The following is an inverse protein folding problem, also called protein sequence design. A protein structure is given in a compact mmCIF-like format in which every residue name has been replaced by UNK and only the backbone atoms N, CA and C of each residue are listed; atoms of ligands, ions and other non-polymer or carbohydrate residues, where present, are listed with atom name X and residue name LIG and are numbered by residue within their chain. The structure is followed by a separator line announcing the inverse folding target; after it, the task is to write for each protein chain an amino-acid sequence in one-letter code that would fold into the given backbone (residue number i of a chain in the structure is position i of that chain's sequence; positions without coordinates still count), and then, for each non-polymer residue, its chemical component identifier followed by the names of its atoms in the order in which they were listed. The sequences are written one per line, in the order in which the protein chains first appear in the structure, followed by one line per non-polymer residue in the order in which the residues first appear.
data_IF_264186269599
#
_entry.id   IF_264186269599
#
_cell.length_a   1.000
_cell.length_b   1.000
_cell.length_c   1.000
_cell.angle_alpha   90.00
_cell.angle_beta   90.00
_cell.angle_gamma   90.00
#
_symmetry.space_group_name_H-M   'P 1'
#
loop_
_entity.id
_entity.type
_entity.pdbx_description
1 polymer ?
#
# COMPACT_ATOMS: atom_id res chain seq x y z
N UNK A 1 14.23 11.50 -5.17
CA UNK A 1 14.40 10.51 -6.04
C UNK A 1 13.09 9.38 -5.74
N UNK A 2 11.91 9.09 -6.06
CA UNK A 2 10.86 8.10 -6.74
C UNK A 2 12.17 6.52 -6.45
N UNK A 3 11.64 5.71 -6.02
CA UNK A 3 12.80 4.96 -5.90
C UNK A 3 12.56 4.17 -7.62
N UNK A 4 13.98 4.27 -7.94
CA UNK A 4 13.92 3.46 -9.36
C UNK A 4 13.37 1.98 -9.58
N UNK A 5 12.40 1.66 -10.58
CA UNK A 5 12.28 0.41 -10.65
C UNK A 5 13.31 -0.98 -10.65
N UNK A 6 14.56 -0.36 -11.10
CA UNK A 6 15.46 -1.27 -10.93
C UNK A 6 16.13 -1.96 -9.53
N UNK A 7 16.05 -0.97 -8.38
CA UNK A 7 15.93 -1.23 -6.95
C UNK A 7 15.13 -2.12 -6.19
N UNK A 8 13.90 -1.95 -6.88
CA UNK A 8 13.00 -2.46 -6.43
C UNK A 8 13.55 -4.40 -6.85
N UNK A 9 13.49 -4.42 -8.61
CA UNK A 9 13.34 -5.53 -8.91
C UNK A 9 14.81 -6.65 -8.34
N UNK A 10 16.09 -5.19 -8.07
CA UNK A 10 17.18 -6.13 -7.64
C UNK A 10 17.17 -7.00 -6.23
N UNK A 11 16.20 -6.14 -5.33
CA UNK A 11 16.09 -6.60 -4.12
C UNK A 11 14.93 -7.66 -3.69
N UNK A 12 14.30 -7.81 -4.85
CA UNK A 12 13.00 -9.03 -5.27
C UNK A 12 13.58 -10.12 -5.90
N UNK A 13 15.27 -9.73 -6.59
CA UNK A 13 15.96 -11.31 -7.10
C UNK A 13 17.00 -11.49 -5.99
N UNK A 14 17.52 -10.87 -5.73
CA UNK A 14 18.37 -10.98 -4.23
C UNK A 14 17.77 -11.44 -2.88
N UNK A 15 16.55 -11.44 -2.74
CA UNK A 15 15.66 -11.86 -1.38
C UNK A 15 14.20 -12.48 -1.59
N UNK A 16 14.45 -13.39 -0.33
CA UNK A 16 13.48 -14.07 -0.13
C UNK A 16 12.47 -13.32 0.99
N UNK A 17 11.20 -13.96 0.97
CA UNK A 17 10.21 -13.10 1.61
C UNK A 17 10.37 -12.69 2.89
N UNK A 18 10.86 -13.97 3.61
CA UNK A 18 11.72 -14.21 4.65
C UNK A 18 12.82 -13.06 5.30
N UNK A 19 13.41 -12.30 4.69
CA UNK A 19 14.34 -11.32 4.42
C UNK A 19 14.09 -9.97 3.62
N UNK A 20 12.78 -9.89 3.96
CA UNK A 20 11.98 -8.09 3.59
C UNK A 20 11.40 -8.17 4.71
N UNK A 21 12.03 -6.43 5.11
CA UNK A 21 11.62 -5.99 6.35
C UNK A 21 10.18 -5.69 6.67
N UNK A 22 9.60 -5.50 5.47
CA UNK A 22 7.49 -5.87 5.58
C UNK A 22 7.02 -6.93 5.08
N UNK A 23 7.75 -7.98 5.52
CA UNK A 23 7.39 -9.06 5.30
C UNK A 23 6.55 -9.54 6.57
N UNK A 24 5.72 -10.26 6.41
CA UNK A 24 4.26 -10.99 7.53
C UNK A 24 3.85 -11.94 7.34
N UNK A 25 3.54 -12.96 8.30
CA UNK A 25 3.19 -13.82 8.34
C UNK A 25 1.58 -13.98 8.23
N UNK A 26 1.13 -12.88 8.51
CA UNK A 26 -0.52 -12.73 8.74
C UNK A 26 -0.38 -11.69 7.73
N UNK A 27 -1.85 -10.93 7.57
CA UNK A 27 -1.97 -9.56 6.74
C UNK A 27 -3.06 -8.79 7.71
N UNK A 28 -2.69 -9.02 8.65
CA UNK A 28 -2.89 -8.28 10.11
C UNK A 28 -4.27 -7.31 9.82
N UNK A 29 -3.88 -6.31 10.37
CA UNK A 29 -4.78 -5.05 9.90
C UNK A 29 -5.52 -4.34 8.90
N UNK A 30 -4.49 -4.75 7.63
CA UNK A 30 -4.60 -4.76 6.01
C UNK A 30 -5.87 -5.58 5.54
N UNK A 31 -5.92 -6.97 5.86
CA UNK A 31 -7.25 -7.51 5.66
C UNK A 31 -8.48 -7.28 6.57
N UNK A 32 -8.10 -7.17 8.32
CA UNK A 32 -9.31 -6.54 9.02
C UNK A 32 -9.71 -5.59 8.44
N UNK A 33 -9.49 -4.84 7.77
CA UNK A 33 -9.67 -3.22 7.70
C UNK A 33 -10.60 -3.45 6.42
N UNK A 34 -10.02 -4.22 5.49
CA UNK A 34 -10.60 -4.09 3.90
C UNK A 34 -11.84 -5.11 4.33
N UNK A 35 -11.54 -6.02 5.45
CA UNK A 35 -13.07 -6.78 5.25
C UNK A 35 -14.29 -5.90 5.84
N UNK A 36 -13.86 -5.03 6.74
CA UNK A 36 -15.17 -4.08 7.37
C UNK A 36 -15.81 -3.56 6.51
N UNK A 37 -14.60 -2.71 5.58
CA UNK A 37 -14.62 -1.59 5.08
C UNK A 37 -15.67 -1.17 3.29
N UNK A 38 -14.48 -2.27 3.17
CA UNK A 38 -14.91 -2.91 1.51
C UNK A 38 -15.08 -4.34 1.66
N UNK A 39 -16.11 -4.80 1.75
CA UNK A 39 -16.09 -6.46 2.23
C UNK A 39 -16.27 -6.67 0.26
N UNK A 40 -16.67 -7.95 0.00
CA UNK A 40 -17.36 -8.59 -1.19
C UNK A 40 -18.31 -7.79 -1.32
N UNK A 41 -18.60 -8.20 -2.79
CA UNK A 41 -17.81 -7.87 -3.75
C UNK A 41 -16.79 -6.78 -4.52
N UNK A 42 -16.58 -5.62 -2.97
CA UNK A 42 -15.98 -4.86 -3.18
C UNK A 42 -14.50 -4.78 -4.38
N UNK A 43 -14.30 -4.21 -5.25
CA UNK A 43 -13.28 -3.97 -5.78
C UNK A 43 -11.97 -3.53 -5.06
N UNK A 44 -10.49 -3.95 -5.28
CA UNK A 44 -9.41 -3.52 -4.35
C UNK A 44 -8.33 -3.44 -5.14
N UNK A 45 -7.61 -2.33 -4.97
CA UNK A 45 -5.93 -2.07 -5.35
C UNK A 45 -5.38 -1.94 -4.28
N UNK A 46 -4.14 -3.19 -4.83
CA UNK A 46 -3.39 -3.06 -3.48
C UNK A 46 -2.01 -2.33 -4.32
N UNK A 47 -1.85 -1.21 -3.35
CA UNK A 47 -0.54 -0.86 -4.24
C UNK A 47 0.56 -0.62 -3.63
N UNK A 48 1.79 -1.18 -4.06
CA UNK A 48 3.29 -1.32 -3.70
C UNK A 48 2.92 -2.90 -3.14
N UNK A 49 1.84 -3.81 -3.39
CA UNK A 49 1.88 -4.83 -2.68
C UNK A 49 2.82 -6.06 -3.13
N UNK A 50 3.68 -5.98 -3.85
CA UNK A 50 4.52 -6.64 -4.32
C UNK A 50 4.29 -8.45 -4.35
N UNK A 51 5.28 -9.41 -3.46
CA UNK A 51 4.90 -10.80 -2.85
C UNK A 51 4.25 -10.55 -1.85
N UNK A 52 3.58 -9.71 -1.61
CA UNK A 52 2.67 -10.11 0.13
C UNK A 52 1.84 -10.98 -0.37
N UNK A 53 1.29 -11.48 1.10
CA UNK A 53 0.41 -13.02 0.48
C UNK A 53 -1.38 -11.95 0.60
N UNK A 54 -1.37 -10.65 1.01
CA UNK A 54 -3.07 -9.89 1.22
C UNK A 54 -3.47 -9.83 0.10
N UNK A 55 -3.27 -10.36 -1.58
CA UNK A 55 -3.70 -10.30 -2.32
C UNK A 55 -4.30 -12.37 -2.90
N UNK A 56 -3.54 -12.98 -2.16
CA UNK A 56 -4.63 -14.44 -2.16
C UNK A 56 -5.11 -14.68 -0.71
N UNK A 57 -4.84 -13.89 0.28
CA UNK A 57 -5.92 -13.85 1.65
C UNK A 57 -7.39 -12.86 1.56
N UNK A 58 -7.03 -11.96 0.02
CA UNK A 58 -8.03 -11.30 -0.16
C UNK A 58 -9.36 -12.23 -1.15
N UNK A 59 -8.67 -12.97 -2.22
CA UNK A 59 -9.35 -13.95 -2.67
C UNK A 59 -9.46 -15.49 -1.98
N UNK A 60 -9.13 -15.94 -1.24
CA UNK A 60 -9.39 -16.93 -0.50
C UNK A 60 -10.87 -16.56 0.74
N UNK A 61 -10.70 -15.06 0.81
CA UNK A 61 -11.71 -14.93 1.85
C UNK A 61 -12.91 -13.99 0.86
N UNK A 62 -13.28 -14.46 -0.37
CA UNK A 62 -14.49 -13.95 -1.38
C UNK A 62 -14.29 -12.59 -2.54
N UNK A 63 -13.17 -12.23 -2.37
CA UNK A 63 -12.90 -11.12 -3.12
C UNK A 63 -12.92 -11.55 -4.75
N UNK A 64 -13.42 -11.17 -5.72
CA UNK A 64 -13.16 -11.52 -7.26
C UNK A 64 -12.67 -10.60 -7.80
N UNK A 65 -12.68 -9.39 -7.48
CA UNK A 65 -12.05 -8.14 -8.17
C UNK A 65 -10.32 -7.66 -7.34
N UNK A 66 -9.35 -8.10 -7.75
CA UNK A 66 -8.34 -7.11 -7.02
C UNK A 66 -7.44 -7.24 -7.91
N UNK A 67 -6.91 -6.51 -7.66
CA UNK A 67 -5.93 -5.65 -8.65
C UNK A 67 -4.00 -5.24 -7.68
N UNK A 68 -3.12 -5.91 -7.78
CA UNK A 68 -2.07 -5.39 -7.68
C UNK A 68 -1.32 -5.13 -8.34
N UNK A 69 -0.77 -3.20 -7.87
CA UNK A 69 0.09 -2.59 -8.29
C UNK A 69 1.08 -2.65 -7.88
N UNK A 70 2.50 -2.49 -8.51
CA UNK A 70 3.86 -2.28 -7.97
C UNK A 70 4.56 -1.83 -9.04
N UNK A 71 5.65 -1.10 -8.53
CA UNK A 71 6.84 -0.42 -9.28
C UNK A 71 7.46 -1.04 -10.20
N UNK A 72 8.43 -2.69 -9.15
CA UNK A 72 8.69 -3.87 -9.84
C UNK A 72 8.33 -4.90 -10.42
N UNK A 73 8.63 -5.32 -11.82
CA UNK A 73 7.81 -6.72 -12.22
C UNK A 73 8.58 -7.50 -11.97
N UNK A 74 9.72 -7.83 -11.25
CA UNK A 74 9.89 -9.04 -11.01
C UNK A 74 9.56 -9.10 -9.98
N UNK A 75 9.10 -8.67 -9.01
CA UNK A 75 8.05 -8.75 -7.60
C UNK A 75 7.14 -9.39 -7.95
N UNK A 76 5.91 -8.94 -9.05
CA UNK A 76 4.45 -9.26 -9.80
C UNK A 76 4.62 -10.31 -10.37
N UNK A 77 5.34 -10.61 -10.99
CA UNK A 77 6.10 -11.66 -11.69
C UNK A 77 6.25 -12.90 -10.83
N UNK A 78 6.97 -13.23 -10.02
CA UNK A 78 7.48 -13.95 -8.46
C UNK A 78 6.09 -14.27 -7.96
N UNK A 79 5.16 -13.34 -7.32
CA UNK A 79 4.60 -13.13 -6.58
C UNK A 79 3.38 -14.59 -6.73
N UNK A 80 3.22 -15.13 -5.84
CA UNK A 80 2.00 -16.49 -5.96
C UNK A 80 0.80 -15.96 -5.59
N UNK A 81 0.31 -15.26 -6.49
CA UNK A 81 -1.02 -14.88 -6.60
C UNK A 81 -1.65 -15.78 -7.66
N UNK A 82 -3.28 -16.08 -7.06
CA UNK A 82 -4.64 -16.92 -7.96
C UNK A 82 -4.45 -15.96 -9.11
N UNK A 83 -4.64 -16.77 -10.28
CA UNK A 83 -4.95 -16.36 -11.41
C UNK A 83 -6.13 -15.30 -11.84
N UNK A 84 -6.48 -15.08 -10.78
CA UNK A 84 -8.14 -13.98 -11.13
C UNK A 84 -7.48 -12.65 -10.48
N UNK A 85 -6.00 -12.48 -9.92
CA UNK A 85 -5.50 -11.81 -9.73
C UNK A 85 -4.82 -10.83 -10.84
N UNK A 86 -5.48 -9.46 -10.88
CA UNK A 86 -4.72 -8.64 -11.99
C UNK A 86 -3.15 -8.06 -11.28
N UNK A 87 -2.62 -7.59 -12.04
CA UNK A 87 -0.86 -7.00 -11.76
C UNK A 87 -0.67 -5.93 -12.89
N UNK A 88 -0.11 -4.76 -12.46
CA UNK A 88 -0.30 -3.97 -12.98
C UNK A 88 0.93 -3.38 -12.39
N UNK A 89 2.28 -3.22 -13.31
CA UNK A 89 3.46 -2.85 -13.32
C UNK A 89 3.63 -1.41 -13.30
N UNK A 90 3.99 -0.22 -13.01
CA UNK A 90 3.91 1.41 -12.47
C UNK A 90 4.12 2.02 -11.40
N UNK A 91 4.59 3.19 -11.48
CA UNK A 91 4.79 4.03 -10.66
C UNK A 91 3.64 4.60 -10.47
N UNK A 92 3.46 4.63 -9.26
CA UNK A 92 1.61 5.39 -8.77
C UNK A 92 1.77 6.70 -8.98
N UNK A 93 2.71 7.36 -8.73
CA UNK A 93 2.89 8.63 -8.90
C UNK A 93 2.63 9.21 -10.23
N UNK A 94 2.77 8.19 -11.37
CA UNK A 94 2.51 8.66 -12.75
C UNK A 94 1.18 7.50 -13.32
N UNK A 95 0.74 6.79 -12.57
CA UNK A 95 -0.55 5.77 -13.20
C UNK A 95 -2.10 6.60 -13.51
N UNK A 96 -1.96 6.36 -14.53
CA UNK A 96 -3.65 6.39 -14.87
C UNK A 96 -4.48 5.87 -14.37
N UNK A 97 -5.70 5.60 -13.51
CA UNK A 97 -6.80 4.98 -13.68
C UNK A 97 -7.45 4.61 -14.45
N UNK A 98 -7.53 3.02 -15.07
CA UNK A 98 -8.97 3.26 -16.23
C UNK A 98 -9.97 2.93 -15.77
N UNK A 99 -10.16 2.80 -14.40
CA UNK A 99 -11.71 2.52 -13.65
C UNK A 99 -11.22 3.06 -12.55
N UNK A 100 -12.68 3.56 -11.64
CA UNK A 100 -12.36 3.09 -9.89
C UNK A 100 -11.95 2.22 -9.51
N UNK A 101 -11.86 2.13 -8.29
CA UNK A 101 -11.89 0.59 -6.87
C UNK A 101 -12.60 1.12 -6.16
N UNK A 102 -13.24 0.34 -5.37
CA UNK A 102 -14.03 0.44 -3.79
C UNK A 102 -12.98 0.67 -2.73
N UNK A 103 -11.52 0.22 -2.77
CA UNK A 103 -10.67 0.14 -1.82
C UNK A 103 -9.49 0.18 -2.37
N UNK A 104 -8.78 1.39 -2.07
CA UNK A 104 -7.22 2.16 -1.90
C UNK A 104 -6.87 1.71 -1.15
N UNK A 105 -5.25 0.22 -0.92
CA UNK A 105 -5.14 -0.29 -0.26
C UNK A 105 -3.22 0.35 -0.30
N UNK A 106 -2.96 0.49 0.75
CA UNK A 106 -1.13 0.84 0.54
C UNK A 106 -0.51 0.23 2.00
N UNK A 107 0.27 -0.52 2.38
CA UNK A 107 0.79 -0.35 3.09
C UNK A 107 2.76 -0.71 2.69
N UNK A 108 3.53 0.30 3.26
CA UNK A 108 4.21 0.77 3.46
C UNK A 108 5.01 1.29 2.00
N UNK A 109 4.30 1.82 0.85
CA UNK A 109 4.52 3.05 -0.23
C UNK A 109 4.85 3.95 0.17
N UNK A 110 3.61 4.98 0.91
CA UNK A 110 3.16 6.48 0.72
C UNK A 110 4.95 7.35 1.52
N UNK A 111 5.62 6.07 2.15
CA UNK A 111 6.69 6.91 3.23
C UNK A 111 8.35 6.94 2.35
N UNK A 112 7.71 6.45 1.07
CA UNK A 112 9.04 6.73 0.42
C UNK A 112 8.72 7.73 -1.01
N UNK A 113 7.65 8.50 -0.71
CA UNK A 113 7.00 9.97 -1.70
C UNK A 113 8.19 10.63 -0.84
N UNK A 114 9.31 11.05 -1.12
CA UNK A 114 9.89 12.16 -0.04
C UNK A 114 9.71 13.70 0.00
N UNK A 115 9.33 13.78 -1.40
CA UNK A 115 9.14 15.20 -1.65
C UNK A 115 7.50 15.37 -2.12
N UNK A 116 7.24 16.90 -2.21
CA UNK A 116 6.04 17.13 -1.80
C UNK A 116 4.99 17.26 -3.21
N UNK A 117 5.96 17.11 -4.36
CA UNK A 117 5.00 16.75 -5.24
C UNK A 117 4.82 15.20 -5.46
N UNK A 118 5.87 14.26 -5.00
CA UNK A 118 5.81 12.97 -4.99
C UNK A 118 4.47 12.90 -4.68
N UNK A 119 4.38 13.13 -2.99
CA UNK A 119 3.18 12.98 -2.51
C UNK A 119 1.52 13.29 -2.93
N UNK A 120 2.02 14.79 -3.41
CA UNK A 120 0.96 15.61 -4.59
C UNK A 120 0.15 14.61 -5.82
N UNK A 121 1.07 13.77 -6.07
CA UNK A 121 0.77 12.98 -7.52
C UNK A 121 0.64 11.89 -6.61
N UNK A 122 0.71 10.96 -5.90
CA UNK A 122 0.33 10.08 -5.26
C UNK A 122 -1.24 10.33 -4.78
N UNK A 123 -1.68 11.20 -4.19
CA UNK A 123 -2.92 11.89 -3.86
C UNK A 123 -3.61 12.51 -5.22
N UNK A 124 -3.17 12.96 -6.36
CA UNK A 124 -4.19 12.50 -6.98
C UNK A 124 -4.36 11.37 -7.39
N UNK A 125 -3.50 10.83 -7.94
CA UNK A 125 -3.53 8.99 -8.48
C UNK A 125 -4.97 8.52 -7.43
N UNK A 126 -4.72 8.64 -5.73
CA UNK A 126 -5.83 8.00 -4.95
C UNK A 126 -6.82 8.53 -5.02
N UNK A 127 -6.88 9.80 -5.50
CA UNK A 127 -8.17 10.72 -5.40
C UNK A 127 -9.02 10.18 -7.58
N UNK A 128 -7.95 9.54 -8.22
CA UNK A 128 -8.76 9.50 -9.29
C UNK A 128 -9.54 7.85 -8.93
N UNK A 129 -8.45 6.93 -8.61
CA UNK A 129 -8.75 5.97 -8.47
C UNK A 129 -9.76 5.57 -7.49
N UNK A 130 -10.12 6.03 -6.59
CA UNK A 130 -10.67 5.46 -5.65
C UNK A 130 -12.30 6.33 -5.34
N UNK A 131 -13.42 5.18 -5.80
CA UNK A 131 -14.57 5.53 -6.34
C UNK A 131 -15.58 6.35 -5.41
N UNK A 132 -16.25 7.35 -6.01
CA UNK A 132 -17.49 8.17 -4.35
C UNK A 132 -17.73 6.49 -3.93
N UNK A 133 -17.56 7.44 -2.52
CA UNK A 133 -18.16 6.35 -1.05
C UNK A 133 -17.20 4.84 -0.80
N UNK A 134 -15.78 5.35 -1.52
CA UNK A 134 -15.36 3.81 -1.82
C UNK A 134 -13.92 4.63 -0.94
N UNK A 135 -13.19 3.68 -0.34
CA UNK A 135 -12.12 3.45 1.00
C UNK A 135 -10.62 3.73 0.86
N UNK A 136 -9.98 4.83 1.22
CA UNK A 136 -8.60 4.46 1.02
C UNK A 136 -7.78 4.42 2.49
N UNK A 137 -7.18 3.12 2.76
CA UNK A 137 -6.24 2.76 3.80
C UNK A 137 -5.02 2.36 3.83
N UNK A 138 -4.47 3.49 4.00
CA UNK A 138 -3.05 3.75 3.81
C UNK A 138 -2.03 3.86 5.53
N UNK A 139 -1.25 2.82 5.38
CA UNK A 139 -0.06 2.42 6.19
C UNK A 139 1.24 3.00 5.91
N UNK A 140 1.70 3.05 6.93
CA UNK A 140 3.00 4.12 6.94
C UNK A 140 3.78 4.25 8.15
N UNK A 141 5.08 4.65 7.24
CA UNK A 141 5.88 4.79 8.71
C UNK A 141 5.23 6.29 9.39
N UNK A 142 5.00 5.79 10.88
CA UNK A 142 4.27 6.99 11.73
C UNK A 142 5.91 7.40 12.40
N UNK A 143 5.47 8.62 13.17
CA UNK A 143 6.33 9.97 13.86
C UNK A 143 7.59 9.34 14.20
N UNK A 144 7.13 8.05 15.09
CA UNK A 144 8.36 6.89 15.88
C UNK A 144 9.14 5.92 14.65
N UNK A 145 8.19 5.95 13.58
CA UNK A 145 9.06 4.56 12.99
C UNK A 145 10.28 5.26 12.42
N UNK A 146 10.75 4.19 11.51
CA UNK A 146 12.24 4.40 10.51
C UNK A 146 12.42 5.57 10.32
N UNK A 147 13.13 6.19 9.76
CA UNK A 147 13.57 6.99 8.69
C UNK A 147 14.21 6.48 7.77
N UNK A 148 14.82 5.26 7.31
CA UNK A 148 15.42 4.64 6.47
C UNK A 148 14.14 3.20 5.78
N UNK A 149 13.78 3.29 4.78
CA UNK A 149 13.53 1.36 4.85
C UNK A 149 14.20 1.27 3.11
N UNK A 150 14.86 0.14 3.05
CA UNK A 150 15.69 -0.63 2.30
C UNK A 150 16.60 -0.11 1.63
N UNK A 151 17.67 0.69 2.34
CA UNK A 151 18.72 1.34 2.08
C UNK A 151 18.33 2.66 1.70
N UNK A 152 16.83 3.25 1.39
CA UNK A 152 16.28 5.09 0.92
C UNK A 152 16.05 5.68 2.12
N UNK A 153 15.79 6.81 2.07
CA UNK A 153 15.25 7.63 3.25
C UNK A 153 14.12 7.59 2.70
N UNK A 154 12.97 7.78 3.69
CA UNK A 154 11.72 7.64 3.87
C UNK A 154 11.10 9.00 4.54
N UNK A 155 9.86 9.66 3.94
CA UNK A 155 9.31 10.10 5.07
C UNK A 155 7.96 10.15 5.75
N UNK A 156 8.19 9.78 7.14
CA UNK A 156 7.48 9.39 8.42
C UNK A 156 5.94 10.37 8.17
N UNK A 157 4.67 10.21 8.57
CA UNK A 157 3.58 10.51 8.55
C UNK A 157 2.56 10.02 9.86
N UNK A 158 1.77 11.76 10.41
CA UNK A 158 0.96 10.99 11.20
C UNK A 158 -0.01 10.90 10.71
N UNK A 159 -1.18 10.05 11.17
CA UNK A 159 -2.68 10.11 10.24
C UNK A 159 -2.86 11.26 9.81
N UNK A 160 -2.72 12.23 10.70
CA UNK A 160 -2.97 13.59 10.37
C UNK A 160 -2.92 14.59 8.87
N UNK A 161 -1.60 14.20 8.80
CA UNK A 161 -0.71 14.55 7.48
C UNK A 161 -0.78 13.77 6.91
N UNK A 162 -1.14 12.52 6.43
CA UNK A 162 -2.39 11.66 5.59
C UNK A 162 -3.09 11.95 5.29
N UNK A 163 -4.21 12.55 6.06
CA UNK A 163 -5.56 13.34 6.14
C UNK A 163 -5.77 14.48 5.18
N UNK A 164 -4.55 15.27 5.85
CA UNK A 164 -4.31 16.54 4.98
C UNK A 164 -3.28 16.07 4.17
N UNK A 165 -3.03 15.55 3.42
CA UNK A 165 -2.69 15.04 1.71
C UNK A 165 -3.50 14.70 1.13
N UNK A 166 -4.13 13.95 1.42
CA UNK A 166 -5.04 13.45 0.49
C UNK A 166 -6.60 14.43 0.62
N UNK A 167 -6.60 15.86 1.13
CA UNK A 167 -7.31 16.64 1.39
C UNK A 167 -8.46 16.88 1.34
N UNK A 168 -9.37 17.90 0.73
CA UNK A 168 -11.13 17.92 0.69
C UNK A 168 -11.58 16.82 -0.27
N UNK A 169 -11.02 15.76 -1.00
CA UNK A 169 -11.76 14.77 -1.90
C UNK A 169 -11.85 13.22 -0.90
N UNK A 170 -11.62 13.69 0.54
CA UNK A 170 -11.76 12.50 1.31
C UNK A 170 -12.48 12.90 2.49
N UNK A 171 -12.66 12.47 3.59
CA UNK A 171 -12.94 12.45 5.07
C UNK A 171 -12.70 11.37 5.92
N UNK A 172 -11.50 12.47 6.65
CA UNK A 172 -10.76 11.27 7.61
C UNK A 172 -12.15 10.56 8.54
N UNK A 173 -11.86 8.89 8.83
CA UNK A 173 -12.74 8.35 9.34
C UNK A 173 -12.27 7.96 10.94
N UNK A 174 -10.93 7.32 10.53
CA UNK A 174 -9.98 6.89 12.06
C UNK A 174 -8.75 6.59 11.47
N UNK A 175 -8.02 6.55 12.37
CA UNK A 175 -6.53 6.38 12.88
C UNK A 175 -6.16 4.71 13.66
N UNK A 176 -5.40 4.02 12.99
CA UNK A 176 -4.20 3.15 13.92
C UNK A 176 -2.90 3.36 14.11
N UNK A 177 -3.04 2.47 15.06
CA UNK A 177 -0.86 2.21 15.39
C UNK A 177 -1.02 0.92 15.15
N UNK A 178 0.31 0.72 14.34
CA UNK A 178 0.47 -0.82 14.33
C UNK A 178 2.11 -0.88 14.82
N UNK A 179 2.60 -2.09 15.47
CA UNK A 179 4.04 -2.00 15.66
C UNK A 179 3.78 -3.19 14.67
N UNK A 180 4.84 -3.43 13.72
CA UNK A 180 5.62 -4.12 12.95
C UNK A 180 6.78 -4.81 13.40
N UNK A 181 7.16 -6.13 13.34
CA UNK A 181 8.26 -6.37 13.55
C UNK A 181 9.02 -7.05 12.58
N UNK A 182 10.27 -7.02 11.93
CA UNK A 182 11.03 -7.26 10.91
C UNK A 182 11.34 -8.83 11.16
N UNK A 183 11.63 -9.82 10.19
CA UNK A 183 11.90 -11.17 10.44
C UNK A 183 13.23 -11.32 11.42
N UNK A 184 14.23 -10.10 11.82
CA UNK A 184 14.67 -10.27 12.78
C UNK A 184 14.85 -9.39 13.78
N UNK A 185 13.58 -9.18 14.01
CA UNK A 185 13.02 -8.64 15.66
C UNK A 185 13.13 -7.20 15.86
N UNK A 186 13.30 -6.27 14.80
CA UNK A 186 13.43 -4.80 14.59
C UNK A 186 11.86 -4.25 14.69
N UNK A 187 11.57 -3.58 15.51
CA UNK A 187 9.94 -2.61 15.73
C UNK A 187 10.23 -1.94 14.68
N UNK A 188 9.09 -1.52 14.44
CA UNK A 188 8.91 -0.98 13.45
C UNK A 188 7.37 0.27 13.34
N UNK A 189 6.97 1.46 13.67
CA UNK A 189 6.22 1.76 14.01
C UNK A 189 5.20 2.28 12.37
N UNK A 190 4.10 1.93 12.91
CA UNK A 190 3.41 2.21 11.33
C UNK A 190 1.98 3.19 12.16
N UNK A 191 2.00 4.18 11.22
CA UNK A 191 0.42 4.88 11.32
C UNK A 191 -0.43 5.06 10.31
N UNK A 192 -1.77 4.38 10.91
CA UNK A 192 -2.93 3.83 9.74
C UNK A 192 -3.47 5.15 9.72
N UNK A 193 -4.04 5.39 8.53
CA UNK A 193 -5.22 6.33 8.21
C UNK A 193 -6.41 5.80 7.14
N UNK A 194 -7.13 5.95 7.61
CA UNK A 194 -8.53 5.45 6.91
C UNK A 194 -9.21 6.22 6.40
N UNK A 195 -9.59 6.47 5.59
CA UNK A 195 -10.24 7.88 4.52
C UNK A 195 -11.41 7.54 3.62
N UNK A 196 -12.74 8.39 3.79
CA UNK A 196 -13.68 8.12 2.95
C UNK A 196 -14.02 8.84 1.38
N UNK A 197 -14.35 8.38 0.30
CA UNK A 197 -14.26 9.36 -1.26
C UNK A 197 -15.31 10.11 -1.05
N UNK A 198 -15.58 11.38 -0.85
CA UNK A 198 -16.74 12.10 -1.25
C UNK A 198 -17.44 11.45 -2.49
#
# INVERSE_FOLDING_TARGET
MSADPEHWDEIYRQRTDSELSWSRADQGLSLKLLSRLAPPPASVLDVGGGRSGLAAALAAAGWSDITVLDLSSVALETADFPTSVARIVADVTAWEPERSVHAWHDRAVLHFMASDDERQAYARVAAAAVAPGGVAIIGTFGPDGPDRCSGLEVRRSSADEVAGLLGGGFAFEEAHEEFHHTPWGVSQQFTWAVLRRH
#
